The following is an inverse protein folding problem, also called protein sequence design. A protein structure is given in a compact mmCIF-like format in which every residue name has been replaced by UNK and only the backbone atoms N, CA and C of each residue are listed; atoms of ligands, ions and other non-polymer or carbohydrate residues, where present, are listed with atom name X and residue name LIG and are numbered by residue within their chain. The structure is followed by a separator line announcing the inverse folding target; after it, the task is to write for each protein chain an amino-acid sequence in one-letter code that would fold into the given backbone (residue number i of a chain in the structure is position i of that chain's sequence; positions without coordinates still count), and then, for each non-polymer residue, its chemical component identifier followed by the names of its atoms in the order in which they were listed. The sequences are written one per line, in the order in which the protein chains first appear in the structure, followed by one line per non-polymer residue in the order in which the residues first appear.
data_IF_825193442187
#
_entry.id   IF_825193442187
#
_cell.length_a   1.000
_cell.length_b   1.000
_cell.length_c   1.000
_cell.angle_alpha   90.00
_cell.angle_beta   90.00
_cell.angle_gamma   90.00
#
_symmetry.space_group_name_H-M   'P 1'
#
loop_
_entity.id
_entity.type
_entity.pdbx_description
1 polymer ?
#
# COMPACT_ATOMS: atom_id res chain seq x y z
N UNK A 1 -19.08 7.44 -6.16
CA UNK A 1 -18.96 7.86 -4.67
C UNK A 1 -17.97 7.90 -4.18
N UNK A 2 -17.33 8.87 -3.93
CA UNK A 2 -16.01 9.19 -3.49
C UNK A 2 -16.06 9.03 -1.88
N UNK A 3 -14.83 7.77 -1.79
CA UNK A 3 -15.24 6.92 -0.59
C UNK A 3 -13.71 8.24 0.18
N UNK A 4 -14.83 8.70 1.20
CA UNK A 4 -13.61 9.38 2.23
C UNK A 4 -12.25 8.58 3.19
N UNK A 5 -11.57 9.35 2.80
CA UNK A 5 -10.20 8.62 3.09
C UNK A 5 -10.15 9.27 4.74
N UNK A 6 -9.38 8.03 5.18
CA UNK A 6 -9.09 8.09 6.95
C UNK A 6 -8.00 8.89 7.16
N UNK A 7 -8.35 10.35 7.57
CA UNK A 7 -8.30 11.28 8.16
C UNK A 7 -6.44 11.30 8.50
N UNK A 8 -5.95 10.26 8.95
CA UNK A 8 -4.68 9.88 8.99
C UNK A 8 -3.60 9.79 8.38
N UNK A 9 -3.91 10.20 6.87
CA UNK A 9 -3.60 9.38 5.70
C UNK A 9 -3.20 10.41 4.63
N UNK A 10 -2.01 10.33 4.06
CA UNK A 10 -1.49 11.98 3.19
C UNK A 10 -1.84 11.24 1.84
N UNK A 11 -2.95 11.93 0.83
CA UNK A 11 -3.64 11.72 -0.70
C UNK A 11 -2.71 11.84 -1.19
N UNK A 12 -1.83 12.52 -1.39
CA UNK A 12 -0.65 12.71 -2.27
C UNK A 12 0.60 10.86 -2.32
N UNK A 13 0.06 10.16 -1.35
CA UNK A 13 0.69 9.10 -0.33
C UNK A 13 0.45 7.87 -0.74
N UNK A 14 -0.90 7.55 -0.96
CA UNK A 14 -1.36 6.72 -1.14
C UNK A 14 -1.01 5.73 -2.31
N UNK A 15 -0.95 4.38 -2.07
CA UNK A 15 -0.67 3.35 -2.97
C UNK A 15 -1.79 2.49 -2.86
N UNK A 16 -2.18 2.03 -4.33
CA UNK A 16 -3.45 0.94 -4.37
C UNK A 16 -2.80 0.03 -5.10
N UNK A 17 -2.81 -1.22 -4.28
CA UNK A 17 -2.54 -2.32 -4.69
C UNK A 17 -3.67 -3.66 -5.12
N UNK A 18 -3.31 -4.66 -6.38
CA UNK A 18 -4.48 -5.10 -6.91
C UNK A 18 -3.84 -6.29 -6.94
N UNK A 19 -4.07 -7.60 -6.07
CA UNK A 19 -3.55 -9.05 -5.96
C UNK A 19 -4.39 -10.02 -5.74
N UNK A 20 -4.07 -11.11 -6.49
CA UNK A 20 -5.47 -12.20 -6.97
C UNK A 20 -4.84 -13.13 -5.56
N UNK A 21 -5.80 -13.36 -4.44
CA UNK A 21 -5.40 -14.35 -3.36
C UNK A 21 -6.30 -15.28 -3.79
N UNK A 22 -5.41 -16.24 -3.37
CA UNK A 22 -5.97 -17.76 -3.50
C UNK A 22 -5.86 -18.14 -1.84
N UNK A 23 -6.30 -20.01 -1.71
CA UNK A 23 -6.37 -20.57 -0.59
C UNK A 23 -7.17 -19.98 0.72
N UNK A 24 -7.88 -18.80 0.54
CA UNK A 24 -8.88 -18.38 2.09
C UNK A 24 -10.05 -18.73 1.47
N UNK A 25 -10.40 -19.23 2.60
CA UNK A 25 -12.03 -19.31 2.65
C UNK A 25 -13.00 -18.19 2.67
N UNK A 26 -14.49 -17.71 3.30
CA UNK A 26 -15.03 -16.79 2.78
C UNK A 26 -15.04 -15.82 4.37
N UNK A 27 -14.69 -16.91 5.64
CA UNK A 27 -14.32 -16.11 6.85
C UNK A 27 -12.90 -15.47 7.12
N UNK A 28 -11.88 -16.22 6.71
CA UNK A 28 -11.15 -16.23 6.70
C UNK A 28 -10.62 -14.39 5.95
N UNK A 29 -11.55 -14.30 4.70
CA UNK A 29 -11.62 -13.33 3.46
C UNK A 29 -12.12 -12.18 4.57
N UNK A 30 -13.22 -12.62 5.40
CA UNK A 30 -13.87 -11.66 6.00
C UNK A 30 -13.10 -11.22 7.03
N UNK A 31 -12.32 -11.87 8.61
CA UNK A 31 -11.43 -11.39 8.99
C UNK A 31 -10.14 -10.74 7.86
N UNK A 32 -9.60 -11.12 6.88
CA UNK A 32 -8.43 -10.28 6.41
C UNK A 32 -8.90 -8.88 5.95
N UNK A 33 -10.09 -8.43 5.76
CA UNK A 33 -10.58 -7.19 5.17
C UNK A 33 -10.75 -6.67 6.62
N UNK A 34 -11.59 -6.98 7.42
CA UNK A 34 -11.70 -6.22 8.75
C UNK A 34 -10.21 -6.23 9.25
N UNK A 35 -9.59 -6.90 9.23
CA UNK A 35 -8.47 -6.57 10.10
C UNK A 35 -7.42 -5.26 8.75
N UNK A 36 -6.98 -5.41 7.76
CA UNK A 36 -7.07 -4.59 6.78
C UNK A 36 -7.73 -3.38 7.16
N UNK A 37 -8.83 -3.12 7.30
CA UNK A 37 -9.59 -1.76 7.71
C UNK A 37 -9.59 -1.26 8.41
N UNK A 38 -9.19 -1.73 9.95
CA UNK A 38 -8.82 -1.67 11.10
C UNK A 38 -7.52 -1.20 11.13
N UNK A 39 -6.49 -1.54 10.39
CA UNK A 39 -5.52 -1.03 10.37
C UNK A 39 -4.82 0.60 9.89
N UNK A 40 -4.12 1.34 10.81
CA UNK A 40 -4.31 3.19 11.07
C UNK A 40 -3.88 3.45 9.60
N UNK A 41 -3.03 2.78 8.83
CA UNK A 41 -1.94 2.98 7.14
C UNK A 41 -2.37 2.44 6.49
N UNK A 42 -3.74 1.59 6.64
CA UNK A 42 -4.68 1.10 5.33
C UNK A 42 -6.07 2.31 5.23
N UNK A 43 -5.87 2.12 4.57
CA UNK A 43 -7.04 3.51 3.85
C UNK A 43 -8.40 2.65 3.72
N UNK A 44 -8.35 2.21 2.73
CA UNK A 44 -9.34 1.41 2.63
C UNK A 44 -8.84 -0.45 1.79
N UNK A 45 -9.34 -1.83 2.25
CA UNK A 45 -9.26 -2.51 1.63
C UNK A 45 -11.26 -3.39 1.43
N UNK A 46 -10.63 -4.27 0.11
CA UNK A 46 -12.16 -5.10 -0.51
C UNK A 46 -11.54 -6.13 -1.21
N UNK A 47 -12.55 -7.16 -0.78
CA UNK A 47 -12.16 -8.21 -1.78
C UNK A 47 -13.58 -8.03 -3.27
N UNK A 48 -12.67 -8.20 -4.43
CA UNK A 48 -13.22 -7.83 -5.42
C UNK A 48 -13.59 -9.33 -6.44
N UNK A 49 -14.73 -9.40 -7.27
CA UNK A 49 -14.55 -10.84 -7.55
C UNK A 49 -13.28 -11.74 -8.17
N UNK A 50 -13.82 -12.82 -8.15
CA UNK A 50 -12.51 -13.72 -9.02
C UNK A 50 -10.84 -13.51 -8.03
N UNK A 51 -11.15 -13.27 -5.91
CA UNK A 51 -10.67 -13.01 -5.17
C UNK A 51 -9.60 -12.58 -5.53
N UNK A 52 -9.86 -10.97 -5.61
CA UNK A 52 -8.85 -10.07 -6.15
C UNK A 52 -8.90 -8.92 -4.90
N UNK A 53 -7.72 -8.98 -4.09
CA UNK A 53 -8.01 -8.18 -2.54
C UNK A 53 -6.98 -6.60 -3.71
N UNK A 54 -8.01 -5.73 -3.40
CA UNK A 54 -8.03 -4.24 -3.81
C UNK A 54 -7.80 -3.40 -2.55
N UNK A 55 -6.20 -3.03 -2.07
CA UNK A 55 -6.16 -2.39 -1.12
C UNK A 55 -5.42 -1.20 -1.17
N UNK A 56 -5.52 -0.01 -0.83
CA UNK A 56 -4.90 1.24 -0.36
C UNK A 56 -4.58 1.76 0.49
N UNK A 57 -3.37 2.10 0.62
CA UNK A 57 -2.86 2.39 2.17
C UNK A 57 -1.88 3.51 1.61
N UNK A 58 -1.45 3.92 2.89
CA UNK A 58 -0.24 4.90 3.15
C UNK A 58 1.33 4.41 2.89
N UNK A 59 1.46 5.09 2.10
CA UNK A 59 3.19 4.50 1.37
C UNK A 59 4.00 5.19 2.18
N UNK A 60 4.08 5.99 3.25
CA UNK A 60 5.23 6.21 3.62
C UNK A 60 5.25 5.82 5.01
N UNK A 61 4.20 4.78 5.37
CA UNK A 61 3.84 4.38 7.11
C UNK A 61 4.11 2.69 6.36
N UNK A 62 3.57 2.12 5.35
CA UNK A 62 3.68 0.69 4.93
C UNK A 62 3.75 0.17 3.86
N UNK A 63 3.59 -1.22 2.75
CA UNK A 63 4.23 -1.09 1.95
C UNK A 63 3.55 -2.98 1.82
N UNK A 64 3.79 -3.24 0.25
CA UNK A 64 3.72 -4.38 -0.54
C UNK A 64 3.86 -5.48 0.46
N UNK A 65 5.18 -5.81 1.66
CA UNK A 65 5.68 -6.52 2.10
C UNK A 65 4.41 -6.89 3.03
N UNK A 66 4.37 -5.89 3.79
CA UNK A 66 3.44 -6.12 5.26
C UNK A 66 2.28 -6.24 4.59
N UNK A 67 1.46 -5.95 3.20
CA UNK A 67 0.18 -6.71 3.21
C UNK A 67 0.56 -8.45 2.45
N UNK A 68 1.72 -8.56 1.92
CA UNK A 68 2.02 -9.91 1.53
C UNK A 68 1.77 -10.86 3.06
N UNK A 69 2.55 -10.39 4.02
CA UNK A 69 2.62 -10.66 5.25
C UNK A 69 1.48 -11.29 5.93
N UNK A 70 0.01 -9.98 5.99
CA UNK A 70 -0.93 -9.94 6.18
C UNK A 70 -1.99 -11.09 5.56
N UNK A 71 -1.72 -10.99 4.04
CA UNK A 71 -2.38 -11.88 3.04
C UNK A 71 -1.70 -13.66 3.71
N UNK A 72 -0.74 -13.86 4.16
CA UNK A 72 -0.30 -14.87 4.33
C UNK A 72 -0.23 -15.87 6.10
N UNK A 73 -0.33 -14.43 6.53
CA UNK A 73 -0.97 -14.61 8.15
C UNK A 73 -2.53 -15.03 8.55
N UNK A 74 -2.86 -14.98 6.85
CA UNK A 74 -4.74 -15.76 6.89
C UNK A 74 -4.82 -16.57 6.08
N UNK A 75 -3.29 -17.34 6.08
CA UNK A 75 -3.64 -18.36 4.96
C UNK A 75 -3.20 -18.26 3.44
N UNK A 76 -3.90 -17.60 3.13
CA UNK A 76 -3.76 -16.70 1.80
C UNK A 76 -2.10 -16.91 1.06
N UNK A 77 -2.49 -17.00 -0.46
CA UNK A 77 -1.16 -16.64 -0.75
C UNK A 77 -1.31 -16.64 -2.74
N UNK A 78 -0.47 -15.84 -2.93
CA UNK A 78 -0.48 -15.66 -4.29
C UNK A 78 0.58 -16.58 -5.31
N UNK A 79 -0.37 -16.54 -6.55
CA UNK A 79 0.15 -17.46 -7.69
C UNK A 79 1.80 -16.98 -8.44
N UNK A 80 2.90 -17.89 -7.74
CA UNK A 80 4.35 -17.71 -8.54
C UNK A 80 4.52 -17.70 -9.98
N UNK A 81 3.59 -16.66 -10.71
CA UNK A 81 3.56 -16.49 -12.31
C UNK A 81 4.64 -15.45 -12.13
N UNK A 82 5.17 -15.69 -13.47
CA UNK A 82 6.65 -14.70 -13.71
C UNK A 82 5.87 -12.91 -14.05
N UNK A 83 4.63 -12.96 -14.37
CA UNK A 83 3.93 -11.59 -14.51
C UNK A 83 3.99 -10.74 -12.86
N UNK A 84 3.28 -11.80 -11.90
CA UNK A 84 2.90 -11.53 -10.72
C UNK A 84 4.51 -11.23 -9.80
N UNK A 85 5.43 -11.47 -10.03
CA UNK A 85 6.94 -11.24 -9.52
C UNK A 85 7.68 -9.74 -9.86
N UNK A 86 7.30 -9.82 -11.67
CA UNK A 86 7.39 -8.27 -12.05
C UNK A 86 6.30 -7.24 -11.85
N UNK A 87 5.07 -7.55 -11.43
CA UNK A 87 4.01 -6.96 -10.75
C UNK A 87 4.57 -6.12 -9.17
N UNK A 88 4.93 -6.90 -8.44
CA UNK A 88 5.66 -7.18 -7.24
C UNK A 88 6.66 -6.57 -6.92
N UNK A 89 7.86 -6.58 -7.88
CA UNK A 89 8.85 -5.42 -8.24
C UNK A 89 8.72 -4.28 -8.55
N UNK A 90 7.25 -4.05 -9.36
CA UNK A 90 7.03 -2.70 -9.36
C UNK A 90 6.51 -2.15 -8.62
N UNK A 91 5.35 -2.82 -7.43
CA UNK A 91 5.37 -2.43 -6.37
C UNK A 91 6.14 -1.87 -5.59
N UNK A 92 7.35 -2.80 -5.14
CA UNK A 92 7.94 -2.75 -4.06
C UNK A 92 8.89 -0.72 -4.68
N UNK A 93 8.85 -0.87 -5.80
CA UNK A 93 9.42 0.09 -6.52
C UNK A 93 9.31 1.33 -6.14
N UNK A 94 7.81 1.41 -6.43
CA UNK A 94 6.70 2.47 -6.06
C UNK A 94 6.38 2.77 -4.42
N UNK A 95 6.81 1.81 -3.60
CA UNK A 95 6.59 1.71 -2.41
C UNK A 95 8.02 2.97 -1.84
N UNK A 96 9.34 2.33 -2.20
CA UNK A 96 10.41 2.94 -2.28
C UNK A 96 10.42 4.39 -2.66
N UNK A 97 10.07 4.51 -3.97
CA UNK A 97 10.03 6.12 -4.44
C UNK A 97 9.23 7.21 -3.17
N UNK A 98 8.02 6.41 -2.91
CA UNK A 98 7.17 7.33 -2.19
C UNK A 98 7.63 7.36 -0.73
N UNK A 99 8.37 6.81 -0.51
CA UNK A 99 9.15 6.46 0.99
C UNK A 99 10.16 7.89 1.07
N UNK A 100 11.01 7.70 -0.09
CA UNK A 100 11.86 8.79 -0.36
C UNK A 100 11.13 10.05 -0.35
N UNK A 101 10.36 10.42 -1.14
CA UNK A 101 9.74 11.20 -1.39
C UNK A 101 9.30 12.22 -0.01
N UNK A 102 8.47 11.58 0.48
CA UNK A 102 8.06 11.72 2.35
C UNK A 102 9.11 12.52 2.64
N UNK A 103 10.51 11.42 2.51
CA UNK A 103 11.47 12.21 3.27
C UNK A 103 12.24 13.46 2.77
N UNK A 104 12.15 13.20 1.42
CA UNK A 104 12.59 14.67 0.58
C UNK A 104 12.24 15.98 0.77
N UNK A 105 13.24 16.78 1.38
CA UNK A 105 13.32 18.43 1.32
C UNK A 105 13.63 18.99 -0.33
N UNK A 106 12.57 19.42 -0.86
CA UNK A 106 12.67 19.92 -1.99
C UNK A 106 14.08 20.87 -2.45
N UNK A 107 15.27 20.90 -3.28
CA UNK A 107 16.13 22.00 -2.96
C UNK A 107 15.67 22.93 -4.24
N UNK A 108 15.97 24.38 -3.30
CA UNK A 108 15.40 25.37 -3.82
C UNK A 108 16.80 26.24 -4.60
N UNK A 109 16.92 26.27 -6.11
CA UNK A 109 18.19 26.70 -6.40
C UNK A 109 18.05 28.57 -5.74
N UNK A 110 16.62 28.60 -5.78
CA UNK A 110 16.32 30.38 -5.83
C UNK A 110 16.73 30.37 -4.17
N UNK A 111 17.36 30.14 -3.19
CA UNK A 111 17.10 30.66 -1.64
C UNK A 111 18.21 31.33 -1.76
N UNK A 112 18.16 32.26 -1.45
CA UNK A 112 18.54 33.75 -1.20
C UNK A 112 20.50 32.82 -0.18
N UNK A 113 21.38 33.13 -0.26
CA UNK A 113 22.71 32.37 -0.24
C UNK A 113 21.96 33.45 1.49
N UNK A 114 22.71 32.70 3.03
CA UNK A 114 23.02 33.33 4.06
C UNK A 114 23.82 34.41 4.38
N UNK A 115 23.04 35.73 4.35
CA UNK A 115 24.20 36.92 4.71
C UNK A 115 24.88 36.80 5.61
N UNK A 116 26.53 37.10 5.73
CA UNK A 116 26.88 37.81 6.97
C UNK A 116 26.92 38.90 7.50
N UNK A 117 26.10 38.54 9.00
CA UNK A 117 26.28 39.20 9.70
C UNK A 117 27.34 40.63 9.88
#
# INVERSE_FOLDING_TARGET
MTKAHKAANQEGFLLCRKLRVNGLDDNQWHDLIEKLNDHPCVDFAERKPKDLLEVTYDGTHWSTEELLDAIKAHGGWLTNSWWLRRKLAWYRFTDENVRANAKHKPFCCSKIPPMKK
#
